data_IF_177444888651
#
_entry.id   IF_177444888651
#
_cell.length_a   1.000
_cell.length_b   1.000
_cell.length_c   1.000
_cell.angle_alpha   90.00
_cell.angle_beta   90.00
_cell.angle_gamma   90.00
#
_symmetry.space_group_name_H-M   'P 1'
#
loop_
_entity.id
_entity.type
_entity.pdbx_description
1 polymer ?
#
# COMPACT_ATOMS: atom_id res chain seq x y z
N UNK A 1 33.16 1.30 -10.48
CA UNK A 1 31.75 0.47 -11.41
C UNK A 1 30.81 0.08 -10.86
N UNK A 2 31.07 -0.61 -9.16
CA UNK A 2 30.02 -0.85 -8.53
C UNK A 2 28.67 -0.02 -8.48
N UNK A 3 28.58 1.27 -8.27
CA UNK A 3 27.78 2.44 -8.19
C UNK A 3 26.71 2.32 -9.35
N UNK A 4 27.44 2.18 -10.55
CA UNK A 4 26.32 1.97 -11.71
C UNK A 4 25.86 0.68 -12.27
N UNK A 5 26.42 -0.53 -11.90
CA UNK A 5 25.56 -1.71 -11.40
C UNK A 5 24.46 -1.64 -10.54
N UNK A 6 24.66 -0.99 -9.67
CA UNK A 6 23.34 -1.02 -8.57
C UNK A 6 22.54 -0.22 -8.70
N UNK A 7 22.84 1.12 -9.55
CA UNK A 7 21.96 1.62 -9.84
C UNK A 7 21.10 1.13 -11.25
N UNK A 8 21.37 0.71 -12.29
CA UNK A 8 20.77 0.04 -13.12
C UNK A 8 20.06 -1.21 -12.63
N UNK A 9 20.61 -2.14 -11.50
CA UNK A 9 20.17 -3.39 -11.07
C UNK A 9 18.43 -2.76 -10.57
N UNK A 10 19.01 -1.20 -9.50
CA UNK A 10 17.43 -0.34 -8.73
C UNK A 10 16.29 0.04 -10.18
N UNK A 11 16.95 0.70 -10.87
CA UNK A 11 15.95 1.37 -11.86
C UNK A 11 15.41 -0.16 -12.60
N UNK A 12 15.97 -1.14 -12.92
CA UNK A 12 15.43 -2.15 -13.47
C UNK A 12 14.06 -2.70 -12.99
N UNK A 13 14.17 -3.35 -11.40
CA UNK A 13 13.73 -4.04 -10.55
C UNK A 13 12.55 -2.51 -10.60
N UNK A 14 12.27 -1.22 -10.88
CA UNK A 14 11.67 -0.51 -10.39
C UNK A 14 10.85 -0.25 -11.04
N UNK A 15 11.84 -0.14 -12.92
CA UNK A 15 10.35 -0.70 -13.80
C UNK A 15 9.64 -1.88 -14.13
N UNK A 16 10.53 -2.98 -14.03
CA UNK A 16 9.41 -3.98 -13.82
C UNK A 16 8.60 -4.22 -12.92
N UNK A 17 8.05 -3.48 -11.45
CA UNK A 17 7.27 -3.90 -10.99
C UNK A 17 6.14 -2.46 -11.05
N UNK A 18 6.89 -1.25 -11.87
CA UNK A 18 5.82 0.17 -12.52
C UNK A 18 4.79 -1.31 -13.72
N UNK A 19 5.73 -1.67 -14.17
CA UNK A 19 5.33 -1.87 -15.74
C UNK A 19 4.28 -3.22 -14.92
N UNK A 20 4.23 -4.29 -13.60
CA UNK A 20 3.55 -5.53 -13.40
C UNK A 20 2.53 -4.65 -12.74
N UNK A 21 2.60 -3.46 -11.87
CA UNK A 21 1.26 -2.62 -11.66
C UNK A 21 0.61 -1.83 -12.55
N UNK A 22 1.27 -1.78 -13.51
CA UNK A 22 0.09 -0.87 -14.35
C UNK A 22 -0.56 -1.71 -15.43
N UNK A 23 -0.28 -2.81 -15.57
CA UNK A 23 -1.04 -4.44 -16.31
C UNK A 23 -1.67 -4.66 -15.16
N UNK A 24 -1.68 -4.86 -13.86
CA UNK A 24 -2.74 -5.46 -13.00
C UNK A 24 -3.36 -4.27 -13.24
N UNK A 25 -3.33 -2.86 -12.58
CA UNK A 25 -4.45 -2.24 -12.99
C UNK A 25 -5.27 -2.08 -14.17
N UNK A 26 -4.72 -2.16 -15.20
CA UNK A 26 -5.86 -1.89 -16.29
C UNK A 26 -6.66 -3.35 -16.34
N UNK A 27 -5.79 -4.60 -16.28
CA UNK A 27 -6.94 -5.74 -16.38
C UNK A 27 -8.00 -5.38 -15.04
N UNK A 28 -7.81 -5.05 -13.91
CA UNK A 28 -8.49 -5.13 -12.79
C UNK A 28 -9.43 -4.06 -12.53
N UNK A 29 -8.96 -2.54 -13.50
CA UNK A 29 -9.85 -1.67 -13.60
C UNK A 29 -10.96 -1.76 -15.09
N UNK A 30 -10.70 -2.67 -15.43
CA UNK A 30 -11.94 -3.10 -16.87
C UNK A 30 -13.21 -3.09 -15.80
N UNK A 31 -13.96 -2.63 -17.08
CA UNK A 31 -15.63 -2.34 -16.75
C UNK A 31 -15.75 -1.53 -15.57
N UNK A 32 -14.81 -0.41 -15.52
CA UNK A 32 -15.16 0.37 -14.09
C UNK A 32 -15.03 -0.34 -12.99
N UNK A 33 -14.10 -0.70 -12.68
CA UNK A 33 -13.87 -1.74 -11.45
C UNK A 33 -14.44 -2.81 -10.87
N UNK A 34 -15.43 -3.08 -11.78
CA UNK A 34 -16.34 -4.16 -11.01
C UNK A 34 -16.26 -5.47 -11.67
N UNK A 35 -15.42 -5.90 -12.60
CA UNK A 35 -15.41 -7.44 -13.02
C UNK A 35 -13.49 -6.86 -13.78
N UNK A 36 -12.60 -7.74 -13.84
CA UNK A 36 -11.65 -8.24 -14.04
C UNK A 36 -11.66 -8.03 -16.15
N UNK A 37 -10.87 -7.77 -16.84
CA UNK A 37 -11.20 -7.39 -18.37
C UNK A 37 -10.05 -9.02 -18.59
N UNK A 38 -10.80 -9.55 -19.51
CA UNK A 38 -9.36 -10.29 -20.19
C UNK A 38 -8.59 -9.56 -20.80
N UNK A 39 -7.48 -10.83 -20.29
CA UNK A 39 -6.09 -10.32 -21.03
C UNK A 39 -5.63 -9.69 -21.87
N UNK A 40 -6.16 -10.12 -23.33
CA UNK A 40 -6.05 -9.73 -24.51
C UNK A 40 -6.74 -8.76 -24.60
N UNK A 41 -7.90 -7.93 -24.25
CA UNK A 41 -8.67 -6.83 -24.24
C UNK A 41 -8.00 -5.93 -23.56
N UNK A 42 -7.38 -6.11 -22.34
CA UNK A 42 -6.39 -5.37 -21.13
C UNK A 42 -5.35 -4.60 -22.52
N UNK A 43 -5.20 -5.68 -23.43
CA UNK A 43 -3.04 -5.55 -23.76
C UNK A 43 -3.78 -4.56 -25.35
N UNK A 44 -5.04 -4.66 -25.40
CA UNK A 44 -5.47 -4.40 -27.43
C UNK A 44 -5.26 -2.90 -27.43
N UNK A 45 -5.42 -2.05 -26.71
CA UNK A 45 -4.88 -0.97 -26.67
C UNK A 45 -3.78 -0.03 -25.95
N UNK A 46 -3.25 -0.52 -25.67
CA UNK A 46 -2.01 -1.03 -24.78
C UNK A 46 -0.72 0.37 -25.76
N UNK A 47 -0.62 1.37 -25.49
CA UNK A 47 -0.17 2.91 -26.18
C UNK A 47 1.40 2.31 -25.28
N UNK A 48 2.42 1.84 -26.08
CA UNK A 48 3.89 1.61 -25.93
C UNK A 48 4.54 3.15 -25.14
N UNK A 49 3.76 4.46 -25.46
CA UNK A 49 4.05 5.57 -24.17
C UNK A 49 3.92 5.41 -22.68
N UNK A 50 2.57 4.77 -23.01
CA UNK A 50 2.34 4.51 -21.80
C UNK A 50 2.92 3.49 -20.40
N UNK A 51 3.23 2.41 -21.35
CA UNK A 51 4.69 1.70 -21.18
C UNK A 51 5.71 2.06 -20.29
N UNK A 52 6.13 3.24 -21.66
CA UNK A 52 7.28 3.75 -20.72
C UNK A 52 7.14 4.25 -19.84
N UNK A 53 6.53 5.30 -19.65
CA UNK A 53 5.95 6.27 -18.77
C UNK A 53 5.76 5.06 -17.34
N UNK A 54 4.89 4.00 -17.16
CA UNK A 54 4.92 2.83 -16.27
C UNK A 54 6.18 2.62 -15.53
N UNK A 55 7.14 2.42 -16.83
CA UNK A 55 8.27 1.44 -16.34
C UNK A 55 8.71 3.19 -16.08
N UNK A 56 9.22 4.00 -16.52
CA UNK A 56 10.24 5.13 -16.05
C UNK A 56 9.85 5.60 -14.84
N UNK A 57 8.53 6.15 -14.52
CA UNK A 57 7.72 6.13 -13.10
C UNK A 57 8.61 5.30 -11.54
N UNK A 58 8.18 3.99 -12.15
CA UNK A 58 8.35 3.18 -11.11
C UNK A 58 9.98 3.27 -11.19
N UNK A 59 10.89 3.26 -12.07
CA UNK A 59 12.14 3.18 -12.04
C UNK A 59 13.31 4.48 -11.30
N UNK A 60 12.13 5.60 -11.58
CA UNK A 60 12.76 6.73 -10.90
C UNK A 60 12.43 6.79 -9.17
N UNK A 61 10.52 6.00 -9.81
CA UNK A 61 10.71 6.23 -7.32
C UNK A 61 11.60 5.13 -6.91
N UNK A 62 11.85 4.10 -7.60
CA UNK A 62 12.65 2.89 -6.75
C UNK A 62 14.63 3.57 -6.51
N UNK A 63 14.37 4.30 -7.42
CA UNK A 63 16.46 4.80 -7.13
C UNK A 63 15.92 5.92 -6.30
N UNK A 64 15.31 7.17 -6.11
CA UNK A 64 15.04 8.00 -5.48
C UNK A 64 14.85 7.20 -4.58
N UNK A 65 13.58 6.70 -3.44
CA UNK A 65 13.35 5.96 -2.55
C UNK A 65 14.77 5.21 -1.85
N UNK A 66 15.86 4.45 -2.67
CA UNK A 66 17.08 3.97 -2.20
C UNK A 66 18.15 4.53 -1.82
N UNK A 67 18.26 6.18 -2.79
CA UNK A 67 18.92 7.39 -2.31
C UNK A 67 18.70 8.00 -1.01
N UNK A 68 17.25 8.40 -0.91
CA UNK A 68 16.65 9.21 0.33
C UNK A 68 16.92 7.77 1.47
N UNK A 69 16.66 6.76 1.77
CA UNK A 69 17.11 5.52 2.35
C UNK A 69 18.89 5.74 2.87
N UNK A 70 19.95 5.96 1.89
CA UNK A 70 21.42 5.60 2.09
C UNK A 70 21.89 6.44 3.07
N UNK A 71 21.16 7.88 3.63
CA UNK A 71 22.14 8.48 4.88
C UNK A 71 21.38 7.83 6.24
N UNK A 72 20.09 6.96 6.13
CA UNK A 72 19.64 6.39 7.31
C UNK A 72 20.40 4.97 7.86
N UNK A 73 20.45 4.82 9.06
CA UNK A 73 21.01 3.98 9.66
C UNK A 73 20.56 2.45 9.77
N UNK A 74 21.67 1.39 9.22
CA UNK A 74 20.89 0.33 8.82
C UNK A 74 19.90 -0.47 9.44
N UNK A 75 19.40 -0.24 10.77
CA UNK A 75 18.50 -0.67 11.39
C UNK A 75 17.23 0.06 11.16
N UNK A 76 17.00 1.47 11.20
CA UNK A 76 16.38 2.40 10.82
C UNK A 76 15.59 1.79 9.13
N UNK A 77 16.35 1.39 8.06
CA UNK A 77 16.27 1.38 7.29
C UNK A 77 15.75 0.04 6.47
N UNK A 78 16.31 -1.12 7.71
CA UNK A 78 15.57 -2.39 7.36
C UNK A 78 13.88 -2.17 7.77
N UNK A 79 14.13 -1.20 8.98
CA UNK A 79 12.00 -0.91 9.35
C UNK A 79 11.66 -0.70 8.35
N UNK A 80 11.71 0.09 8.20
CA UNK A 80 11.43 1.14 6.80
C UNK A 80 10.65 0.47 5.85
N UNK A 81 11.77 0.07 5.21
CA UNK A 81 11.93 -0.97 4.18
C UNK A 81 10.91 -1.70 4.34
N UNK A 82 11.02 -2.57 5.32
CA UNK A 82 10.07 -3.89 5.35
C UNK A 82 8.96 -3.85 5.98
N UNK A 83 8.66 -2.14 6.66
CA UNK A 83 7.42 -1.50 6.73
C UNK A 83 6.26 -0.98 5.95
N UNK A 84 6.81 -0.40 5.04
CA UNK A 84 6.93 0.25 3.86
C UNK A 84 5.81 -1.32 3.18
N UNK A 85 6.85 -2.48 3.08
CA UNK A 85 6.50 -3.47 1.58
C UNK A 85 5.10 -4.31 3.14
N UNK A 86 5.41 -4.32 3.64
CA UNK A 86 4.22 -5.11 4.51
C UNK A 86 2.80 -4.01 4.49
N UNK A 87 3.17 -3.16 5.13
CA UNK A 87 2.15 -2.11 5.22
C UNK A 87 1.26 -1.75 4.00
N UNK A 88 2.12 -2.02 2.85
CA UNK A 88 1.65 -1.72 1.35
C UNK A 88 0.25 -3.19 1.20
N UNK A 89 1.35 -4.34 1.90
CA UNK A 89 0.20 -5.52 1.66
C UNK A 89 -0.62 -6.12 2.35
N UNK A 90 -0.72 -5.25 3.39
CA UNK A 90 -1.80 -5.11 4.68
C UNK A 90 -3.21 -4.54 3.87
N UNK A 91 -2.87 -3.73 3.01
CA UNK A 91 -4.40 -2.89 2.57
C UNK A 91 -4.98 -3.96 1.32
N UNK A 92 -4.49 -4.74 0.79
CA UNK A 92 -5.14 -5.85 0.54
C UNK A 92 -5.81 -6.62 0.78
N UNK A 93 -4.99 -7.18 1.81
CA UNK A 93 -4.95 -8.85 2.79
C UNK A 93 -5.80 -8.06 3.96
N UNK A 94 -5.94 -7.24 4.73
CA UNK A 94 -6.93 -7.18 5.73
C UNK A 94 -7.79 -6.11 5.25
N UNK A 95 -7.48 -5.00 4.71
CA UNK A 95 -7.82 -4.01 4.88
C UNK A 95 -9.62 -3.73 3.82
N UNK A 96 -8.98 -4.13 2.66
CA UNK A 96 -10.00 -4.59 1.42
C UNK A 96 -10.67 -5.78 1.86
N UNK A 97 -9.94 -6.70 2.03
CA UNK A 97 -10.63 -7.79 2.71
C UNK A 97 -11.69 -7.62 3.58
N UNK A 98 -11.69 -7.10 4.74
CA UNK A 98 -12.65 -6.56 6.15
C UNK A 98 -13.80 -5.53 5.13
N UNK A 99 -13.29 -4.78 4.71
CA UNK A 99 -14.32 -3.97 3.47
C UNK A 99 -15.11 -5.07 2.57
N UNK A 100 -14.54 -5.58 2.22
CA UNK A 100 -15.27 -6.78 1.35
C UNK A 100 -16.29 -7.79 2.31
N UNK A 101 -15.45 -8.38 3.14
CA UNK A 101 -16.44 -8.70 3.97
C UNK A 101 -17.67 -8.42 4.82
N UNK A 102 -17.29 -6.68 5.12
CA UNK A 102 -18.48 -6.15 5.48
C UNK A 102 -19.47 -5.99 4.78
N UNK A 103 -19.30 -5.68 3.13
CA UNK A 103 -20.20 -5.18 2.34
C UNK A 103 -20.92 -6.65 1.78
N UNK A 104 -20.06 -7.73 1.35
CA UNK A 104 -20.95 -8.62 0.81
C UNK A 104 -21.23 -9.53 1.75
N UNK A 105 -20.78 -9.94 2.78
CA UNK A 105 -21.84 -10.90 4.04
C UNK A 105 -22.67 -10.29 4.89
N UNK A 106 -22.21 -9.14 5.33
CA UNK A 106 -22.77 -7.96 6.42
C UNK A 106 -24.06 -6.91 5.71
N UNK A 107 -23.69 -6.53 4.55
CA UNK A 107 -24.04 -5.37 4.27
C UNK A 107 -24.27 -4.32 4.95
N UNK A 108 -23.26 -4.34 5.73
CA UNK A 108 -22.98 -3.12 6.46
C UNK A 108 -22.53 -1.76 5.80
N UNK A 109 -22.03 -1.91 5.00
CA UNK A 109 -20.69 -0.53 4.07
C UNK A 109 -21.51 -0.84 2.66
N UNK A 110 -21.85 0.55 2.38
CA UNK A 110 -22.20 0.38 0.82
C UNK A 110 -20.92 0.67 0.06
N UNK A 111 -19.63 1.01 0.47
CA UNK A 111 -18.40 0.36 -0.45
C UNK A 111 -17.85 -0.95 -0.99
N UNK A 112 -17.20 -0.85 -1.93
CA UNK A 112 -17.38 -2.73 -2.24
C UNK A 112 -15.53 -2.67 -1.64
N UNK A 113 -15.27 -3.82 -1.19
CA UNK A 113 -13.84 -4.25 -1.07
C UNK A 113 -13.31 -3.92 -3.02
N UNK A 114 -11.63 -3.85 -2.56
CA UNK A 114 -10.86 -3.99 -3.72
C UNK A 114 -11.53 -2.57 -4.90
N UNK A 115 -11.29 -1.74 -4.16
CA UNK A 115 -11.74 -0.26 -4.69
C UNK A 115 -10.92 -0.02 -6.06
N UNK A 116 -11.04 -0.86 -7.07
CA UNK A 116 -10.15 -0.35 -8.41
C UNK A 116 -10.50 0.72 -9.68
N UNK A 117 -12.04 1.09 -8.86
CA UNK A 117 -12.27 2.46 -9.58
C UNK A 117 -11.07 3.52 -9.69
N UNK A 118 -10.76 4.26 -10.55
CA UNK A 118 -9.53 5.66 -10.14
C UNK A 118 -9.75 6.44 -9.78
N UNK A 119 -9.32 6.73 -8.55
CA UNK A 119 -9.42 8.29 -8.07
C UNK A 119 -9.77 9.41 -8.55
N UNK A 120 -10.07 10.29 -8.22
CA UNK A 120 -11.01 11.90 -8.86
C UNK A 120 -9.22 12.71 -9.22
N UNK A 121 -8.98 12.46 -10.03
CA UNK A 121 -7.85 13.43 -10.71
C UNK A 121 -6.87 12.90 -10.85
N UNK A 122 -6.52 11.84 -10.01
CA UNK A 122 -5.23 10.89 -10.08
C UNK A 122 -4.91 10.14 -11.66
N UNK A 123 -6.56 9.55 -12.08
CA UNK A 123 -6.96 8.04 -12.68
C UNK A 123 -6.33 6.87 -11.97
N UNK A 124 -5.45 7.58 -10.97
CA UNK A 124 -5.07 5.70 -10.01
C UNK A 124 -6.44 5.29 -9.80
N UNK A 125 -6.11 3.57 -10.02
CA UNK A 125 -6.91 3.08 -8.68
C UNK A 125 -7.05 3.13 -7.39
N UNK A 126 -8.08 3.27 -7.02
CA UNK A 126 -7.78 3.64 -5.39
C UNK A 126 -7.24 2.83 -4.59
N UNK A 127 -7.19 1.14 -4.55
CA UNK A 127 -6.66 0.20 -4.22
C UNK A 127 -4.89 0.72 -4.42
N UNK A 128 -4.80 1.14 -5.45
CA UNK A 128 -3.23 1.08 -4.98
C UNK A 128 -2.85 2.79 -4.64
N UNK A 129 -3.71 3.66 -4.69
CA UNK A 129 -3.49 4.85 -3.74
C UNK A 129 -3.40 4.26 -2.48
N UNK A 130 -4.49 3.64 -1.91
CA UNK A 130 -4.46 2.73 -0.01
C UNK A 130 -3.13 2.07 -0.39
N UNK A 131 -3.02 1.43 -0.80
CA UNK A 131 -1.80 0.56 -0.95
C UNK A 131 -0.18 1.25 -0.73
N UNK A 132 -0.74 2.65 -1.18
CA UNK A 132 0.98 3.50 -1.10
C UNK A 132 1.01 4.70 0.36
N UNK A 133 -0.67 4.53 0.51
CA UNK A 133 -0.71 5.27 1.83
C UNK A 133 -0.39 4.12 2.95
N UNK A 134 -0.75 3.05 2.72
CA UNK A 134 -0.74 2.01 3.80
C UNK A 134 1.11 1.44 3.96
N UNK A 135 1.69 1.63 2.56
CA UNK A 135 3.15 1.44 3.03
C UNK A 135 3.89 2.85 3.67
N UNK A 136 3.30 4.24 3.65
CA UNK A 136 3.83 5.20 4.44
C UNK A 136 3.12 5.35 5.83
N UNK A 137 2.46 4.40 6.05
CA UNK A 137 1.42 3.97 7.47
C UNK A 137 2.29 3.16 8.16
N UNK A 138 2.98 1.99 7.17
CA UNK A 138 3.46 1.16 7.54
C UNK A 138 4.88 0.97 7.97
N UNK A 139 5.68 1.80 6.96
CA UNK A 139 6.59 2.42 7.48
C UNK A 139 6.87 3.25 8.67
N UNK A 140 6.00 4.24 9.07
CA UNK A 140 5.90 4.90 10.63
C UNK A 140 5.96 3.96 11.27
N UNK A 141 5.13 2.75 11.56
CA UNK A 141 4.58 2.46 12.54
C UNK A 141 5.69 0.89 12.69
N UNK A 142 6.47 0.61 12.21
CA UNK A 142 7.83 0.17 11.97
C UNK A 142 8.79 0.66 12.61
N UNK A 143 8.74 2.11 12.65
CA UNK A 143 9.81 3.24 13.41
C UNK A 143 8.90 3.01 14.83
N UNK A 144 8.05 3.30 14.78
CA UNK A 144 7.56 3.73 16.08
C UNK A 144 7.72 2.13 16.98
N UNK A 145 7.23 1.07 16.43
CA UNK A 145 7.33 -0.34 17.20
C UNK A 145 9.01 -1.08 17.55
N UNK A 146 10.07 0.03 16.62
CA UNK A 146 11.27 0.09 16.96
C UNK A 146 12.04 0.67 18.28
N UNK A 147 11.03 2.36 18.12
CA UNK A 147 11.46 2.90 19.06
C UNK A 147 11.56 2.78 20.12
N UNK A 148 10.02 1.73 20.23
CA UNK A 148 9.22 1.75 21.24
C UNK A 148 8.84 0.06 21.89
N UNK A 149 10.29 -0.02 22.69
CA UNK A 149 9.93 -1.92 22.48
C UNK A 149 8.86 -2.55 23.65
N UNK A 150 8.81 -1.69 24.58
CA UNK A 150 7.42 -1.90 25.58
C UNK A 150 6.13 -1.93 25.20
N UNK A 151 5.91 -1.99 23.68
CA UNK A 151 4.20 -1.79 23.37
C UNK A 151 3.70 -2.77 22.77
N UNK A 152 2.87 -3.21 23.09
CA UNK A 152 1.95 -4.37 22.81
C UNK A 152 1.82 -4.06 21.06
N UNK A 153 2.48 -4.92 20.18
CA UNK A 153 2.63 -4.68 19.03
C UNK A 153 1.06 -4.62 18.30
N UNK A 154 -0.18 -5.74 17.84
CA UNK A 154 -0.81 -5.85 17.48
C UNK A 154 -1.97 -4.54 18.20
N UNK A 155 -2.09 -4.44 18.90
CA UNK A 155 -2.73 -2.91 19.60
C UNK A 155 -2.23 -2.02 19.32
N UNK A 156 -1.23 -2.03 19.68
CA UNK A 156 -0.24 -0.93 18.85
C UNK A 156 -0.74 -0.33 17.01
N UNK A 157 -0.17 -1.62 16.36
CA UNK A 157 -0.66 -1.44 15.48
C UNK A 157 -2.37 -1.25 14.78
N UNK A 158 -3.11 -1.74 16.07
CA UNK A 158 -4.42 -1.47 15.43
C UNK A 158 -5.04 -0.47 15.91
N UNK A 159 -4.67 0.40 16.90
CA UNK A 159 -4.92 1.99 17.37
C UNK A 159 -4.27 2.97 16.37
N UNK A 160 -3.15 2.38 16.12
CA UNK A 160 -2.42 3.51 14.63
C UNK A 160 -3.47 3.34 13.74
N UNK A 161 -3.95 1.97 12.88
CA UNK A 161 -4.33 1.89 12.25
C UNK A 161 -5.62 2.87 12.48
N UNK A 162 -6.62 2.28 13.22
CA UNK A 162 -7.58 2.90 13.68
C UNK A 162 -7.89 4.20 14.02
N UNK A 163 -7.25 4.95 14.72
CA UNK A 163 -6.83 6.46 14.85
C UNK A 163 -5.97 7.08 13.28
N UNK A 164 -4.91 6.86 13.04
CA UNK A 164 -4.46 7.25 12.23
C UNK A 164 -4.68 7.54 10.48
N UNK A 165 -5.12 6.24 10.21
CA UNK A 165 -5.72 6.00 8.87
C UNK A 165 -7.46 6.67 8.96
N UNK A 166 -7.53 6.49 9.91
CA UNK A 166 -9.11 7.49 9.84
C UNK A 166 -8.75 8.98 10.38
N UNK A 167 -7.74 9.56 10.38
CA UNK A 167 -7.17 10.81 10.37
C UNK A 167 -7.20 11.27 8.89
N UNK A 168 -7.03 10.38 7.78
CA UNK A 168 -7.08 10.55 6.63
C UNK A 168 -8.28 10.71 5.84
N UNK A 169 -9.68 10.26 6.65
CA UNK A 169 -10.89 10.39 6.59
C UNK A 169 -11.35 12.27 7.06
N UNK A 170 -10.38 13.06 7.34
CA UNK A 170 -10.88 14.18 7.63
C UNK A 170 -10.76 15.06 6.26
N UNK A 171 -9.73 14.04 4.68
CA UNK A 171 -9.53 14.83 3.78
C UNK A 171 -10.96 14.40 2.64
N UNK A 172 -11.24 15.67 2.53
CA UNK A 172 -12.04 15.73 1.16
C UNK A 172 -13.04 14.77 0.18
N UNK A 173 -11.83 13.75 -0.12
CA UNK A 173 -12.12 12.95 -1.18
C UNK A 173 -12.04 11.59 -0.89
N UNK A 174 -12.12 11.13 0.49
CA UNK A 174 -11.95 9.96 0.49
C UNK A 174 -13.95 9.01 0.08
N UNK A 175 -14.09 7.98 -0.39
CA UNK A 175 -15.24 7.54 -0.46
C UNK A 175 -15.72 6.90 1.35
N UNK A 176 -16.64 7.17 1.92
CA UNK A 176 -17.25 6.68 2.89
C UNK A 176 -17.95 7.32 3.92
N UNK A 177 -17.57 8.55 3.68
CA UNK A 177 -17.86 9.83 5.46
C UNK A 177 -19.72 9.72 5.46
N UNK A 178 -19.97 9.11 4.82
CA UNK A 178 -22.11 8.95 5.90
C UNK A 178 -22.17 7.57 6.50
N UNK A 179 -21.27 7.14 6.70
CA UNK A 179 -21.48 5.33 7.69
C UNK A 179 -20.67 5.85 8.75
N UNK A 180 -21.27 4.62 9.82
CA UNK A 180 -20.41 5.06 11.50
C UNK A 180 -19.37 4.79 11.66
N UNK A 181 -19.15 5.63 12.42
CA UNK A 181 -17.00 5.81 12.35
C UNK A 181 -16.44 4.16 13.09
N UNK A 182 -17.57 3.69 13.86
CA UNK A 182 -16.76 2.32 14.47
C UNK A 182 -16.72 1.27 13.03
N UNK A 183 -17.08 1.67 12.05
CA UNK A 183 -17.24 0.75 10.48
C UNK A 183 -15.66 0.76 10.30
N UNK A 184 -14.87 1.88 10.02
CA UNK A 184 -13.81 2.22 9.78
C UNK A 184 -12.69 2.71 10.62
N UNK A 185 -13.19 2.08 12.27
CA UNK A 185 -11.98 2.16 13.14
C UNK A 185 -11.88 0.50 12.30
N UNK A 186 -12.98 -0.42 12.71
CA UNK A 186 -12.46 -1.83 12.76
C UNK A 186 -11.93 -2.01 10.98
N UNK A 187 -11.87 -1.77 10.13
CA UNK A 187 -11.35 -1.67 8.63
C UNK A 187 -9.95 -0.96 8.86
N UNK A 188 -10.21 0.17 9.28
CA UNK A 188 -8.54 1.10 9.66
C UNK A 188 -7.66 0.18 10.53
N UNK A 189 -8.22 -0.13 11.30
CA UNK A 189 -7.70 -1.23 12.62
C UNK A 189 -6.90 -2.24 12.13
N UNK A 190 -8.19 -3.11 11.42
CA UNK A 190 -7.50 -4.20 11.18
C UNK A 190 -6.35 -4.19 9.90
N UNK A 191 -5.91 -3.34 9.40
CA UNK A 191 -4.99 -2.88 8.17
C UNK A 191 -3.76 -2.78 9.22
N UNK A 192 -3.77 -1.72 10.28
CA UNK A 192 -2.73 -1.79 11.49
C UNK A 192 -2.85 -2.60 12.18
N UNK A 193 -3.31 -3.60 12.97
CA UNK A 193 -2.83 -4.99 13.44
C UNK A 193 -2.56 -5.83 12.25
N UNK A 194 -2.91 -6.16 10.84
CA UNK A 194 -2.35 -6.68 10.20
C UNK A 194 -1.01 -6.43 9.85
N UNK A 195 -0.63 -5.23 9.92
CA UNK A 195 0.66 -4.67 9.29
C UNK A 195 1.55 -5.09 10.59
N UNK A 196 1.23 -4.61 11.98
CA UNK A 196 1.53 -5.01 13.16
C UNK A 196 1.96 -6.45 13.06
N UNK A 197 1.09 -7.29 12.64
CA UNK A 197 1.23 -9.30 12.70
C UNK A 197 2.08 -9.49 11.73
N UNK A 198 2.17 -8.87 9.88
CA UNK A 198 3.25 -9.23 9.29
C UNK A 198 4.51 -8.87 9.38
N UNK A 199 4.43 -8.08 10.16
CA UNK A 199 6.18 -7.40 11.11
C UNK A 199 6.67 -8.49 11.98
N UNK A 200 5.98 -9.27 12.37
CA UNK A 200 6.79 -10.02 13.27
C UNK A 200 7.71 -11.27 12.35
N UNK A 201 7.47 -12.19 11.68
CA UNK A 201 8.04 -13.10 11.23
C UNK A 201 9.64 -12.27 10.44
N UNK A 202 9.28 -11.05 9.98
CA UNK A 202 10.80 -10.62 9.63
C UNK A 202 11.46 -9.88 10.49
N UNK A 203 11.59 -10.11 12.12
CA UNK A 203 12.16 -8.98 13.18
C UNK A 203 12.23 -8.04 12.94
N UNK A 204 11.08 -7.00 12.49
CA UNK A 204 10.85 -5.62 11.95
C UNK A 204 10.69 -4.97 13.70
N UNK A 205 10.02 -5.31 14.22
CA UNK A 205 10.12 -5.07 15.46
C UNK A 205 11.02 -5.50 16.51
N UNK A 206 11.36 -4.29 17.50
CA UNK A 206 12.97 -4.34 18.25
C UNK A 206 13.72 -4.18 17.86
N UNK A 207 14.93 -3.26 18.94
CA UNK A 207 16.09 -3.42 18.82
C UNK A 207 16.32 -4.31 19.05
N UNK A 208 17.50 -4.99 18.02
CA UNK A 208 18.59 -6.36 17.99
C UNK A 208 19.54 -5.96 18.94
N UNK A 209 19.80 -6.61 20.07
CA UNK A 209 21.35 -6.31 20.70
C UNK A 209 21.86 -7.53 19.79
#
# INVERSE_FOLDING_TARGET
MAGIRWLLRTAFCGASLGLLLFLVARVMAGNGGSTPLPLGAALDDLALPSLAQAAGLGAGALVMARLLLRPVPFWARRALAGGLAVGAVAIPAFHQSSLFVLHQVFHLVPERGFLFAPLAGSGLPALYGLMLAGALGGGVLALVLRAVHALPDLLTGFLFGALGLSLLSFLPRVPGFGDPWWQWLVINGGWGWGTAFLMRPLALRGGGK
#
